data_IF_905168424345
#
_entry.id   IF_905168424345
#
_cell.length_a   1.000
_cell.length_b   1.000
_cell.length_c   1.000
_cell.angle_alpha   90.00
_cell.angle_beta   90.00
_cell.angle_gamma   90.00
#
_symmetry.space_group_name_H-M   'P 1'
#
loop_
_entity.id
_entity.type
_entity.pdbx_description
1 polymer ?
#
# COMPACT_ATOMS: atom_id res chain seq x y z
N UNK A 1 -3.99 -16.24 1.47
CA UNK A 1 -4.26 -15.42 0.21
C UNK A 1 -4.00 -13.78 0.19
N UNK A 2 -3.59 -13.30 -0.53
CA UNK A 2 -3.51 -11.60 -0.79
C UNK A 2 -4.43 -11.38 -1.26
N UNK A 3 -4.84 -9.88 -1.36
CA UNK A 3 -6.44 -9.36 -2.37
C UNK A 3 -5.23 -8.17 -2.97
N UNK A 4 -5.19 -7.95 -4.00
CA UNK A 4 -4.54 -6.71 -4.84
C UNK A 4 -6.17 -5.54 -5.01
N UNK A 5 -6.54 -4.25 -4.31
CA UNK A 5 -7.53 -3.68 -4.55
C UNK A 5 -7.33 -2.85 -5.02
N UNK A 6 -8.29 -2.04 -5.79
CA UNK A 6 -8.20 -1.10 -6.37
C UNK A 6 -8.92 -0.32 -5.19
N UNK A 7 -9.18 1.38 -5.39
CA UNK A 7 -9.34 2.61 -4.03
C UNK A 7 -10.87 2.18 -4.36
N UNK A 8 -11.50 2.20 -4.89
CA UNK A 8 -13.07 1.83 -5.12
C UNK A 8 -13.78 0.85 -3.69
N UNK A 9 -13.27 -0.44 -4.50
CA UNK A 9 -13.14 -1.54 -3.92
C UNK A 9 -12.69 -1.58 -2.35
N UNK A 10 -11.56 -0.81 -2.08
CA UNK A 10 -10.78 -0.85 -1.19
C UNK A 10 -12.07 -0.29 -0.04
N UNK A 11 -12.57 0.96 -0.47
CA UNK A 11 -13.22 2.08 0.38
C UNK A 11 -14.27 1.14 0.44
N UNK A 12 -15.25 0.07 -0.32
CA UNK A 12 -16.53 -0.53 -0.40
C UNK A 12 -16.54 -1.25 1.11
N UNK A 13 -14.96 -1.88 1.49
CA UNK A 13 -14.67 -2.91 2.32
C UNK A 13 -14.25 -2.27 3.36
N UNK A 14 -14.25 -0.91 3.64
CA UNK A 14 -12.94 0.11 4.51
C UNK A 14 -13.38 -0.65 5.62
N UNK A 15 -14.58 -0.76 6.48
CA UNK A 15 -14.83 -0.93 7.71
C UNK A 15 -14.94 -2.07 8.11
N UNK A 16 -14.70 -3.35 7.10
CA UNK A 16 -14.54 -4.84 7.24
C UNK A 16 -13.02 -4.85 7.47
N UNK A 17 -12.14 -4.20 7.20
CA UNK A 17 -10.45 -4.45 7.07
C UNK A 17 -10.14 -4.48 8.74
N UNK A 18 -8.69 -4.74 8.99
CA UNK A 18 -8.64 -4.76 10.32
C UNK A 18 -8.23 -3.49 10.63
N UNK A 19 -8.12 -3.22 11.62
CA UNK A 19 -7.85 -1.90 11.82
C UNK A 19 -6.36 -1.10 11.23
N UNK A 20 -5.35 -2.04 11.43
CA UNK A 20 -4.61 -1.01 10.83
C UNK A 20 -4.00 -0.98 9.43
N UNK A 21 -5.13 -1.81 8.84
CA UNK A 21 -5.07 -1.67 7.10
C UNK A 21 -6.08 -0.61 6.81
N UNK A 22 -6.97 -0.61 7.82
CA UNK A 22 -8.06 0.72 8.05
C UNK A 22 -7.17 2.33 8.09
N UNK A 23 -6.30 2.13 9.37
CA UNK A 23 -5.15 3.23 9.56
C UNK A 23 -4.39 3.59 8.53
N UNK A 24 -3.75 2.47 8.07
CA UNK A 24 -3.06 2.83 7.16
C UNK A 24 -3.53 3.10 5.60
N UNK A 25 -4.27 2.91 5.37
CA UNK A 25 -5.10 3.64 4.08
C UNK A 25 -5.84 5.10 4.30
N UNK A 26 -6.30 5.15 5.23
CA UNK A 26 -6.86 6.53 5.66
C UNK A 26 -6.03 7.62 5.96
N UNK A 27 -4.20 7.49 6.71
CA UNK A 27 -3.77 8.18 6.48
C UNK A 27 -3.19 8.34 4.70
N UNK A 28 -2.87 7.52 4.51
CA UNK A 28 -2.79 7.25 2.39
C UNK A 28 -3.51 8.40 2.05
N UNK A 29 -4.61 8.20 2.11
CA UNK A 29 -5.84 8.83 1.58
C UNK A 29 -5.78 10.55 2.43
N UNK A 30 -5.26 10.70 3.02
CA UNK A 30 -5.38 11.98 3.97
C UNK A 30 -4.20 12.91 3.11
N UNK A 31 -3.14 11.86 3.23
CA UNK A 31 -2.12 12.65 2.50
C UNK A 31 -1.91 12.75 1.25
N UNK A 32 -2.68 11.74 0.19
CA UNK A 32 -3.53 12.32 -1.34
C UNK A 32 -4.14 13.20 -1.29
N UNK A 33 -5.24 13.32 -0.94
CA UNK A 33 -6.40 14.93 -0.60
C UNK A 33 -6.05 15.75 0.15
N UNK A 34 -4.86 16.22 0.92
CA UNK A 34 -5.34 17.31 1.74
C UNK A 34 -4.28 18.95 0.86
N UNK A 35 -5.27 19.43 0.67
CA UNK A 35 -5.12 20.53 0.32
C UNK A 35 -4.47 21.90 0.35
N UNK A 36 -4.38 21.78 1.81
CA UNK A 36 -3.29 22.80 2.37
C UNK A 36 -1.89 22.37 1.94
N UNK A 37 -1.42 21.01 2.51
CA UNK A 37 0.08 20.30 2.52
C UNK A 37 -0.36 19.27 1.46
N UNK A 38 -0.38 19.91 -0.25
CA UNK A 38 -0.35 18.40 -0.96
C UNK A 38 0.74 18.03 -1.38
N UNK A 39 0.46 16.58 -2.05
CA UNK A 39 1.61 15.42 -2.13
C UNK A 39 2.28 16.39 -3.73
N UNK A 40 3.61 15.97 -3.66
CA UNK A 40 4.26 16.77 -4.42
C UNK A 40 4.52 16.18 -5.73
N UNK A 41 4.01 15.19 -5.61
CA UNK A 41 4.55 14.03 -6.79
C UNK A 41 2.98 13.99 -7.58
N UNK A 42 3.04 15.40 -8.68
CA UNK A 42 1.38 15.20 -9.50
C UNK A 42 0.62 13.86 -10.08
N UNK A 43 1.60 13.11 -10.70
CA UNK A 43 1.25 11.83 -11.31
C UNK A 43 0.75 10.90 -9.99
N UNK A 44 1.01 10.83 -8.56
CA UNK A 44 0.60 10.18 -7.95
C UNK A 44 -0.90 10.62 -7.65
N UNK A 45 -0.70 11.62 -7.39
CA UNK A 45 -2.09 12.63 -7.38
C UNK A 45 -3.49 12.31 -8.15
N UNK A 46 -2.86 12.58 -9.51
CA UNK A 46 -3.64 12.15 -10.56
C UNK A 46 -4.44 10.01 -10.71
N UNK A 47 -2.78 9.29 -10.28
CA UNK A 47 -3.49 8.09 -10.30
C UNK A 47 -3.60 7.86 -9.10
N UNK A 48 -4.19 8.52 -8.04
CA UNK A 48 -4.88 8.13 -6.61
C UNK A 48 -6.73 8.65 -7.44
N UNK A 49 -6.95 10.01 -7.61
CA UNK A 49 -8.03 10.10 -8.12
C UNK A 49 -8.61 9.47 -9.18
N UNK A 50 -8.27 9.57 -10.47
CA UNK A 50 -8.23 8.36 -11.28
C UNK A 50 -8.72 6.49 -11.14
N UNK A 51 -7.92 6.34 -9.71
CA UNK A 51 -8.37 4.60 -9.64
C UNK A 51 -7.56 3.86 -10.05
N UNK A 52 -6.12 4.62 -10.92
CA UNK A 52 -5.26 3.89 -11.32
C UNK A 52 -4.07 3.36 -10.05
N UNK A 53 -4.59 3.46 -9.26
CA UNK A 53 -3.45 2.77 -7.94
C UNK A 53 -4.03 1.51 -7.50
N UNK A 54 -3.34 0.53 -7.23
CA UNK A 54 -3.56 -0.74 -6.48
C UNK A 54 -2.70 -1.24 -5.30
N UNK A 55 -3.62 -1.72 -4.25
CA UNK A 55 -3.43 -1.45 -2.98
C UNK A 55 -3.29 -3.02 -2.56
N UNK A 56 -1.89 -3.04 -1.95
CA UNK A 56 -2.16 -4.63 -1.00
C UNK A 56 -1.32 -4.40 0.11
N UNK A 57 -1.72 -5.07 1.50
CA UNK A 57 -1.24 -5.19 2.47
C UNK A 57 -0.26 -6.82 3.25
N UNK A 58 0.48 -6.59 3.76
CA UNK A 58 1.78 -8.06 3.51
C UNK A 58 1.97 -7.27 5.61
N UNK A 59 2.59 -8.85 6.11
CA UNK A 59 2.44 -8.72 7.19
C UNK A 59 4.10 -8.42 7.92
N UNK A 60 4.44 -8.43 9.08
CA UNK A 60 6.00 -8.55 9.41
C UNK A 60 6.70 -8.67 8.24
N UNK A 61 7.32 -7.75 7.96
CA UNK A 61 8.95 -8.02 6.49
C UNK A 61 10.07 -8.90 7.23
N UNK A 62 9.97 -9.31 8.67
CA UNK A 62 10.35 -10.32 8.96
C UNK A 62 10.26 -11.67 9.01
N UNK A 63 9.09 -11.80 8.31
CA UNK A 63 8.18 -13.11 8.02
C UNK A 63 8.74 -13.62 6.94
N UNK A 64 9.21 -15.15 7.01
CA UNK A 64 9.32 -15.23 4.83
C UNK A 64 8.19 -15.41 4.22
N UNK A 65 6.71 -15.78 5.18
CA UNK A 65 5.44 -15.63 4.64
C UNK A 65 5.00 -14.45 3.87
N UNK A 66 5.46 -13.34 4.27
CA UNK A 66 5.18 -11.76 3.92
C UNK A 66 5.77 -11.81 2.83
N UNK A 67 7.18 -12.26 2.55
CA UNK A 67 7.60 -12.19 0.99
C UNK A 67 7.14 -12.66 0.29
N UNK A 68 6.52 -13.82 0.05
CA UNK A 68 5.54 -14.55 -0.30
C UNK A 68 4.28 -14.04 -1.00
N UNK A 69 3.79 -13.63 0.07
CA UNK A 69 2.46 -12.58 -0.21
C UNK A 69 3.21 -11.36 -0.86
N UNK A 70 3.82 -10.82 -0.93
CA UNK A 70 4.46 -9.33 -1.49
C UNK A 70 4.45 -9.63 -3.12
N UNK A 71 5.48 -11.08 -3.53
CA UNK A 71 5.58 -11.72 -4.51
C UNK A 71 4.08 -12.26 -4.87
N UNK A 72 3.03 -13.05 -4.48
CA UNK A 72 2.00 -12.90 -4.81
C UNK A 72 1.20 -11.36 -5.26
N UNK A 73 1.10 -10.98 -4.55
CA UNK A 73 0.33 -9.40 -4.75
C UNK A 73 0.86 -8.91 -6.16
N UNK A 74 2.47 -8.92 -6.22
CA UNK A 74 3.36 -8.32 -7.31
C UNK A 74 2.64 -8.99 -8.97
N UNK A 75 2.72 -10.81 -8.67
CA UNK A 75 2.52 -11.20 -10.26
C UNK A 75 1.37 -10.72 -10.10
N UNK A 76 -0.14 -10.78 -9.52
CA UNK A 76 -1.32 -10.10 -10.00
C UNK A 76 -1.56 -8.39 -10.34
N UNK A 77 -0.62 -7.60 -9.58
CA UNK A 77 -0.52 -6.23 -10.20
C UNK A 77 -0.09 -6.25 -11.64
N UNK A 78 1.52 -7.05 -12.04
CA UNK A 78 1.84 -7.22 -13.21
C UNK A 78 0.58 -7.69 -14.49
N UNK A 79 -0.09 -8.82 -14.16
CA UNK A 79 -1.23 -8.76 -14.82
C UNK A 79 -2.36 -7.66 -15.19
N UNK A 80 -2.42 -6.66 -14.26
CA UNK A 80 -3.57 -6.16 -14.25
C UNK A 80 -2.72 -4.42 -14.83
N UNK A 81 -1.25 -4.32 -14.54
CA UNK A 81 -0.93 -2.81 -14.45
C UNK A 81 -1.16 -2.53 -15.94
N UNK A 82 -1.00 -3.17 -17.06
CA UNK A 82 -1.70 -2.32 -18.12
C UNK A 82 -2.58 -1.90 -18.41
N UNK A 83 -3.48 -2.14 -17.53
CA UNK A 83 -5.23 -1.67 -18.07
C UNK A 83 -5.44 -1.03 -16.87
N UNK A 84 -5.02 -0.77 -15.88
CA UNK A 84 -5.09 0.19 -14.60
C UNK A 84 -4.78 1.45 -15.24
N UNK A 85 -4.40 2.16 -16.29
CA UNK A 85 -3.89 3.53 -16.75
C UNK A 85 -2.60 3.94 -16.67
N UNK A 86 -2.59 5.52 -17.35
CA UNK A 86 -1.35 5.69 -17.29
C UNK A 86 -0.51 6.22 -16.22
N UNK A 87 -1.26 6.30 -14.72
CA UNK A 87 -0.64 6.40 -13.63
C UNK A 87 -0.52 4.93 -12.91
N UNK A 88 -0.54 4.20 -13.52
CA UNK A 88 -0.47 2.72 -12.74
C UNK A 88 0.20 2.85 -12.13
N UNK A 89 0.15 2.46 -10.58
CA UNK A 89 0.90 2.07 -9.18
C UNK A 89 0.65 1.28 -8.51
N UNK A 90 1.66 0.71 -8.36
CA UNK A 90 1.58 -0.58 -6.91
C UNK A 90 1.80 0.17 -5.47
N UNK A 91 0.80 0.03 -4.62
CA UNK A 91 0.96 0.80 -3.81
C UNK A 91 0.63 -0.48 -2.40
N UNK A 92 2.06 -0.81 -1.63
CA UNK A 92 2.07 -2.12 -0.58
C UNK A 92 2.12 -1.34 0.82
N UNK A 93 1.30 -1.69 1.31
CA UNK A 93 1.46 -1.68 2.80
C UNK A 93 1.79 -2.42 4.07
N UNK A 94 2.43 -2.30 4.21
CA UNK A 94 3.73 -3.12 5.64
C UNK A 94 3.52 -3.17 7.05
N UNK A 95 2.70 -3.76 7.53
CA UNK A 95 2.07 -4.27 8.92
C UNK A 95 3.58 -4.04 9.70
N UNK A 96 4.27 -2.86 10.42
CA UNK A 96 4.81 -3.11 11.06
C UNK A 96 5.03 -3.20 12.47
N UNK A 97 5.57 -3.76 12.93
CA UNK A 97 5.19 -4.54 15.10
C UNK A 97 5.92 -3.42 15.29
N UNK A 98 5.63 -3.02 16.68
CA UNK A 98 5.76 -2.00 17.75
C UNK A 98 7.15 -1.86 18.17
N UNK A 99 7.92 -3.52 18.04
CA UNK A 99 8.88 -3.54 18.45
C UNK A 99 10.43 -3.23 17.34
N UNK A 100 9.76 -3.24 15.66
CA UNK A 100 10.19 -3.17 14.91
C UNK A 100 10.53 -1.52 14.33
N UNK A 101 9.37 -0.53 15.10
CA UNK A 101 9.12 0.15 14.85
C UNK A 101 10.11 1.15 15.97
N UNK A 102 10.54 0.82 17.13
CA UNK A 102 11.21 1.53 18.07
C UNK A 102 12.55 1.19 18.23
N UNK A 103 13.10 -0.34 17.73
CA UNK A 103 14.10 -1.04 18.34
C UNK A 103 15.50 -0.41 16.76
N UNK A 104 14.50 -0.52 15.61
CA UNK A 104 15.10 -0.54 14.31
C UNK A 104 15.44 0.63 13.71
N UNK A 105 16.51 0.84 12.93
CA UNK A 105 16.96 2.58 12.74
C UNK A 105 16.96 2.33 11.17
N UNK A 106 17.18 3.66 10.13
CA UNK A 106 16.72 3.37 9.17
C UNK A 106 17.64 2.64 8.63
N UNK A 107 19.17 2.55 8.97
CA UNK A 107 19.60 1.73 8.28
C UNK A 107 20.13 0.57 8.31
N UNK A 108 18.96 0.01 9.59
CA UNK A 108 18.68 -1.38 9.49
C UNK A 108 17.61 -1.81 8.76
N UNK A 109 16.39 -1.22 8.20
CA UNK A 109 15.29 -1.23 7.07
C UNK A 109 16.20 -1.45 6.19
N UNK A 110 17.48 -1.13 6.13
CA UNK A 110 18.04 -1.69 4.28
C UNK A 110 18.23 -2.94 4.35
N UNK A 111 18.52 -3.82 5.21
CA UNK A 111 18.68 -5.14 5.51
C UNK A 111 17.41 -6.00 5.70
N UNK A 112 16.29 -5.58 5.53
CA UNK A 112 14.92 -6.04 6.01
C UNK A 112 14.20 -6.69 4.87
N UNK A 113 14.77 -6.39 4.08
CA UNK A 113 14.21 -7.10 2.36
C UNK A 113 15.29 -7.26 1.46
#
# INVERSE_FOLDING_TARGET
>A
MTILYDKDSLQKIFTTLPHWQQEAFRSFKLKMTDKNKPFPCIPAQHGFTANHLRYGFIGDPRDMSTSADFAALLKEYTECSRETGQYASFIVFIHTPIDLERETTVEDFEHIY
#
